data_IF_658149858511
#
_entry.id   IF_658149858511
#
_cell.length_a   1.000
_cell.length_b   1.000
_cell.length_c   1.000
_cell.angle_alpha   90.00
_cell.angle_beta   90.00
_cell.angle_gamma   90.00
#
_symmetry.space_group_name_H-M   'P 1'
#
loop_
_entity.id
_entity.type
_entity.pdbx_description
1 polymer ?
#
# COMPACT_ATOMS: atom_id res chain seq x y z
N UNK A 1 -2.42 13.29 7.69
CA UNK A 1 -2.25 14.88 7.77
C UNK A 1 -3.37 15.98 7.15
N UNK A 2 -4.16 15.28 5.96
CA UNK A 2 -4.84 16.41 5.53
C UNK A 2 -6.06 16.21 6.42
N UNK A 3 -5.99 15.62 7.66
CA UNK A 3 -7.24 16.22 8.62
C UNK A 3 -6.48 16.66 9.81
N UNK A 4 -5.71 16.99 9.99
CA UNK A 4 -4.93 17.88 10.66
C UNK A 4 -4.70 19.29 10.59
N UNK A 5 -4.61 19.79 9.38
CA UNK A 5 -5.20 20.95 8.72
C UNK A 5 -6.19 21.95 9.26
N UNK A 6 -7.24 21.43 8.79
CA UNK A 6 -8.73 21.75 9.54
C UNK A 6 -8.74 22.26 11.25
N UNK A 7 -8.61 20.45 11.43
CA UNK A 7 -8.58 20.53 12.77
C UNK A 7 -7.25 21.41 14.02
N UNK A 8 -6.31 22.08 13.17
CA UNK A 8 -5.36 22.18 13.80
C UNK A 8 -5.29 23.86 13.89
N UNK A 9 -6.13 24.51 12.65
CA UNK A 9 -6.56 25.56 12.13
C UNK A 9 -7.87 26.29 13.21
N UNK A 10 -9.00 25.31 13.60
CA UNK A 10 -10.26 25.70 14.40
C UNK A 10 -9.37 25.48 15.81
N UNK A 11 -8.56 24.24 15.97
CA UNK A 11 -7.96 24.57 17.48
C UNK A 11 -7.25 25.81 18.11
N UNK A 12 -6.45 26.65 16.57
CA UNK A 12 -5.65 27.96 17.27
C UNK A 12 -7.15 28.99 17.18
N UNK A 13 -7.91 28.90 16.59
CA UNK A 13 -8.80 29.89 16.63
C UNK A 13 -9.82 29.74 17.85
N UNK A 14 -9.91 28.70 18.73
CA UNK A 14 -10.74 28.84 19.76
C UNK A 14 -9.76 28.95 21.02
N UNK A 15 -9.02 28.70 21.20
CA UNK A 15 -7.83 28.20 22.51
C UNK A 15 -6.72 27.87 22.58
N UNK A 16 -5.64 28.39 23.32
CA UNK A 16 -4.67 27.28 22.84
C UNK A 16 -4.36 26.19 23.40
N UNK A 17 -5.30 25.99 24.35
CA UNK A 17 -5.26 25.00 24.71
C UNK A 17 -6.23 23.84 24.34
N UNK A 18 -7.13 24.32 23.55
CA UNK A 18 -7.69 23.42 22.73
C UNK A 18 -6.72 22.97 21.75
N UNK A 19 -6.00 23.61 21.13
CA UNK A 19 -4.87 23.40 20.04
C UNK A 19 -3.95 22.54 20.58
N UNK A 20 -3.40 22.11 21.85
CA UNK A 20 -3.11 21.32 22.29
C UNK A 20 -3.35 19.66 22.54
N UNK A 21 -4.78 19.88 22.86
CA UNK A 21 -5.66 18.45 22.51
C UNK A 21 -5.49 17.97 21.43
N UNK A 22 -5.94 18.82 20.63
CA UNK A 22 -6.02 18.87 19.10
C UNK A 22 -4.70 17.94 18.20
N UNK A 23 -3.86 18.79 18.90
CA UNK A 23 -2.23 18.00 18.48
C UNK A 23 -2.22 16.41 19.07
N UNK A 24 -2.05 16.41 20.22
CA UNK A 24 -1.98 15.05 20.78
C UNK A 24 -3.50 14.33 19.96
N UNK A 25 -4.18 14.20 19.93
CA UNK A 25 -5.52 13.18 19.32
C UNK A 25 -5.55 12.69 18.18
N UNK A 26 -4.82 13.93 17.44
CA UNK A 26 -4.47 13.61 16.24
C UNK A 26 -3.44 12.60 15.56
N UNK A 27 -2.20 13.10 16.38
CA UNK A 27 -0.77 12.70 16.40
C UNK A 27 -0.89 10.93 16.72
N UNK A 28 -1.74 10.71 17.50
CA UNK A 28 -2.17 9.46 18.34
C UNK A 28 -3.39 8.46 17.43
N UNK A 29 -4.19 9.34 16.45
CA UNK A 29 -5.15 8.38 15.33
C UNK A 29 -4.24 8.37 14.03
N UNK A 30 -3.02 9.61 13.85
CA UNK A 30 -2.46 9.29 12.75
C UNK A 30 -1.01 7.96 13.33
N UNK A 31 -0.61 7.71 14.48
CA UNK A 31 -0.17 6.33 14.40
C UNK A 31 -0.80 5.07 14.29
N UNK A 32 -2.61 5.43 14.78
CA UNK A 32 -3.04 4.14 14.39
C UNK A 32 -3.15 3.65 13.62
N UNK A 33 -3.92 5.27 12.16
CA UNK A 33 -3.48 4.76 10.91
C UNK A 33 -3.05 4.11 10.38
N UNK A 34 -1.48 4.59 10.76
CA UNK A 34 -0.28 4.12 9.77
C UNK A 34 0.48 2.65 10.39
N UNK A 35 -0.20 2.88 11.57
CA UNK A 35 0.62 1.49 11.92
C UNK A 35 -0.32 0.02 12.42
N UNK A 36 -1.65 0.16 12.16
CA UNK A 36 -2.76 -0.67 12.55
C UNK A 36 -3.48 -0.78 12.14
N UNK A 37 -4.16 0.46 11.33
CA UNK A 37 -5.80 0.51 10.71
C UNK A 37 -4.89 0.23 9.09
N UNK A 38 -4.05 1.02 8.81
CA UNK A 38 -3.59 0.60 7.70
C UNK A 38 -3.06 -0.77 7.19
N UNK A 39 -1.96 -1.64 7.68
CA UNK A 39 -1.65 -2.94 7.72
C UNK A 39 -2.76 -3.58 7.73
N UNK A 40 -3.85 -3.88 8.76
CA UNK A 40 -4.86 -4.55 8.94
C UNK A 40 -5.82 -4.83 8.18
N UNK A 41 -6.06 -3.55 7.37
CA UNK A 41 -7.05 -3.19 6.07
C UNK A 41 -6.10 -4.06 4.92
N UNK A 42 -5.04 -3.04 4.94
CA UNK A 42 -4.29 -3.59 3.78
C UNK A 42 -3.77 -5.06 3.23
N UNK A 43 -3.75 -5.92 4.63
CA UNK A 43 -3.98 -7.34 4.18
C UNK A 43 -2.78 -8.18 3.76
N UNK A 44 -1.44 -7.68 4.39
CA UNK A 44 0.06 -8.17 4.01
C UNK A 44 0.78 -7.51 2.50
N UNK A 45 1.19 -6.60 2.96
CA UNK A 45 2.44 -6.29 1.82
C UNK A 45 3.06 -6.88 0.72
N UNK A 46 2.48 -6.68 -0.67
CA UNK A 46 3.47 -7.06 -1.99
C UNK A 46 4.76 -7.18 -1.76
N UNK A 47 5.17 -8.86 -1.41
CA UNK A 47 6.30 -9.03 -1.10
C UNK A 47 6.85 -8.82 -2.50
N UNK A 48 7.80 -7.95 -2.62
CA UNK A 48 8.08 -7.85 -3.84
C UNK A 48 10.01 -7.25 -3.14
N UNK A 49 10.83 -7.88 -3.90
CA UNK A 49 12.15 -8.08 -3.94
C UNK A 49 12.86 -6.89 -4.02
N UNK A 50 13.08 -5.70 -3.14
CA UNK A 50 14.01 -4.71 -4.04
C UNK A 50 14.83 -4.66 -5.11
N UNK A 51 15.85 -5.45 -5.38
CA UNK A 51 16.03 -5.73 -6.30
C UNK A 51 15.08 -5.60 -7.89
N UNK A 52 14.08 -6.22 -8.10
CA UNK A 52 13.70 -6.06 -8.91
C UNK A 52 12.80 -4.62 -9.61
N UNK A 53 12.75 -3.88 -8.19
CA UNK A 53 12.33 -2.13 -8.25
C UNK A 53 12.91 -1.23 -9.10
N UNK A 54 14.75 -1.59 -8.47
CA UNK A 54 16.40 -1.21 -9.14
C UNK A 54 15.77 -1.85 -10.73
N UNK A 55 16.49 -3.09 -11.16
CA UNK A 55 16.13 -3.13 -12.29
C UNK A 55 14.84 -2.86 -13.10
N UNK A 56 13.59 -2.57 -12.80
CA UNK A 56 12.54 -2.17 -13.18
C UNK A 56 12.41 -0.41 -13.84
N UNK A 57 13.25 0.29 -12.63
CA UNK A 57 14.02 1.94 -12.63
C UNK A 57 14.75 1.73 -13.46
N UNK A 58 15.70 1.68 -14.04
CA UNK A 58 16.77 1.28 -14.43
C UNK A 58 16.35 1.05 -15.98
N UNK A 59 15.15 -0.07 -16.42
CA UNK A 59 14.88 -0.36 -17.66
C UNK A 59 13.69 0.99 -17.84
N UNK A 60 13.04 1.08 -17.32
CA UNK A 60 11.80 2.05 -17.26
C UNK A 60 12.56 3.37 -17.58
N UNK A 61 13.98 4.22 -17.19
CA UNK A 61 14.23 5.11 -17.42
C UNK A 61 15.08 5.35 -18.64
N UNK A 62 15.57 4.21 -19.33
CA UNK A 62 16.15 4.00 -20.57
C UNK A 62 15.37 4.45 -21.92
N UNK A 63 14.06 3.52 -21.26
CA UNK A 63 12.75 3.59 -22.31
C UNK A 63 11.99 5.09 -22.45
N UNK A 64 11.96 5.48 -21.52
CA UNK A 64 11.06 7.24 -21.41
C UNK A 64 11.37 8.06 -21.04
N UNK A 65 12.41 8.27 -19.66
CA UNK A 65 13.15 8.84 -18.65
C UNK A 65 12.13 8.79 -17.37
N UNK A 66 12.38 9.85 -17.18
CA UNK A 66 12.01 10.30 -15.65
C UNK A 66 9.98 10.19 -15.82
N UNK A 67 9.29 9.90 -16.50
CA UNK A 67 7.87 10.13 -16.83
C UNK A 67 7.57 8.79 -16.90
N UNK A 68 8.72 7.53 -17.46
CA UNK A 68 8.05 6.55 -17.32
C UNK A 68 8.65 5.24 -15.68
N UNK A 69 9.72 6.32 -15.29
CA UNK A 69 10.06 5.69 -13.86
C UNK A 69 9.00 5.72 -12.64
N UNK A 70 8.10 7.23 -13.49
CA UNK A 70 6.91 7.46 -12.11
C UNK A 70 6.23 6.23 -12.02
N UNK A 71 5.58 5.78 -13.27
CA UNK A 71 4.67 4.89 -13.53
C UNK A 71 5.11 3.31 -13.52
N UNK A 72 6.37 3.51 -13.61
CA UNK A 72 7.06 1.93 -13.79
C UNK A 72 6.80 1.12 -12.53
N UNK A 73 6.70 1.54 -11.20
CA UNK A 73 6.82 0.72 -9.83
C UNK A 73 4.82 0.49 -9.83
N UNK A 74 4.80 1.37 -10.09
CA UNK A 74 2.94 0.89 -9.85
C UNK A 74 2.71 -0.06 -11.18
N UNK A 75 2.79 0.28 -12.29
CA UNK A 75 2.99 -0.55 -13.14
C UNK A 75 3.12 -1.87 -13.09
N UNK A 76 4.45 -2.24 -12.47
CA UNK A 76 4.74 -3.22 -12.07
C UNK A 76 4.93 -4.53 -11.18
N UNK A 77 4.11 -3.24 -10.28
CA UNK A 77 3.07 -4.38 -8.96
C UNK A 77 1.88 -4.55 -9.41
N UNK A 78 1.20 -3.80 -10.04
CA UNK A 78 -0.09 -4.49 -10.58
C UNK A 78 0.15 -5.86 -11.56
N UNK A 79 1.26 -6.42 -12.57
CA UNK A 79 1.51 -7.42 -13.46
C UNK A 79 1.67 -8.25 -12.56
N UNK A 80 2.43 -7.83 -11.74
CA UNK A 80 3.13 -9.08 -10.37
C UNK A 80 1.74 -9.67 -9.62
N UNK A 81 0.96 -8.88 -9.77
CA UNK A 81 -0.36 -9.25 -8.67
C UNK A 81 -1.23 -9.86 -9.75
N UNK A 82 -1.09 -9.73 -10.52
CA UNK A 82 -1.98 -10.64 -11.55
C UNK A 82 -1.85 -11.72 -12.39
N UNK A 83 -0.14 -12.02 -12.19
CA UNK A 83 0.78 -13.18 -12.40
C UNK A 83 0.47 -14.03 -11.10
N UNK A 84 0.51 -13.32 -9.78
CA UNK A 84 0.27 -14.13 -8.43
C UNK A 84 -0.91 -14.71 -8.71
N UNK A 85 -2.07 -13.67 -8.89
CA UNK A 85 -3.32 -14.24 -9.06
C UNK A 85 -3.71 -15.50 -9.58
N UNK A 86 -3.11 -15.25 -10.95
CA UNK A 86 -3.36 -16.30 -11.89
C UNK A 86 -2.63 -17.79 -11.65
N UNK A 87 -1.49 -18.07 -11.14
CA UNK A 87 -1.02 -19.02 -10.74
C UNK A 87 -1.86 -19.30 -9.47
N UNK A 88 -1.88 -18.30 -8.45
CA UNK A 88 -2.69 -19.06 -7.14
C UNK A 88 -3.64 -19.93 -7.60
N UNK A 89 -4.43 -18.93 -8.51
CA UNK A 89 -6.28 -19.82 -9.43
C UNK A 89 -6.38 -21.12 -9.86
N UNK A 90 -4.68 -21.20 -10.85
CA UNK A 90 -4.02 -22.46 -11.74
C UNK A 90 -3.92 -23.79 -9.98
N UNK A 91 -3.20 -23.73 -9.22
CA UNK A 91 -3.32 -24.17 -8.21
C UNK A 91 -4.47 -24.39 -7.44
N UNK A 92 -5.41 -24.03 -7.38
CA UNK A 92 -6.70 -24.32 -6.43
C UNK A 92 -7.43 -25.17 -7.66
N UNK A 93 -7.13 -25.68 -8.67
CA UNK A 93 -8.19 -26.36 -9.78
C UNK A 93 -7.70 -27.55 -9.46
N UNK A 94 -5.88 -27.59 -9.69
CA UNK A 94 -5.27 -29.15 -9.51
C UNK A 94 -5.53 -29.83 -8.58
N UNK A 95 -5.79 -29.16 -7.07
CA UNK A 95 -5.42 -29.76 -5.38
C UNK A 95 -7.34 -30.46 -5.53
N UNK A 96 -8.38 -29.80 -5.61
CA UNK A 96 -9.90 -30.09 -6.23
C UNK A 96 -9.88 -31.12 -7.19
N UNK A 97 -9.32 -31.45 -8.23
CA UNK A 97 -9.22 -32.05 -9.19
C UNK A 97 -8.55 -33.74 -8.61
N UNK A 98 -7.61 -33.57 -7.50
CA UNK A 98 -7.11 -34.89 -6.93
C UNK A 98 -8.18 -35.20 -5.57
N UNK A 99 -8.71 -34.76 -5.09
CA UNK A 99 -9.33 -34.93 -3.81
C UNK A 99 -11.07 -35.80 -4.56
N UNK A 100 -11.55 -35.21 -5.91
CA UNK A 100 -12.49 -36.20 -6.40
C UNK A 100 -12.21 -36.72 -7.27
N UNK A 101 -11.02 -38.03 -7.09
CA UNK A 101 -10.54 -38.70 -7.94
C UNK A 101 -10.33 -39.77 -6.59
N UNK A 102 -10.00 -39.49 -5.13
CA UNK A 102 -9.88 -40.25 -4.63
C UNK A 102 -11.52 -40.63 -3.44
N UNK A 103 -12.11 -39.80 -3.72
CA UNK A 103 -13.79 -40.57 -3.42
C UNK A 103 -14.41 -41.61 -4.32
#
# INVERSE_FOLDING_TARGET
WMAFLPAGILGLIQSPTTFIWVCVITLIAQQLEGNVITPNVMGKSLNIHPLTIIIVILASGSLGGFTLILVAVPLYAVLKTIVRNVFKYRHQIMHKAHSDVED
#
